data_IF_257713414949
#
_entry.id   IF_257713414949
#
_cell.length_a   1.000
_cell.length_b   1.000
_cell.length_c   1.000
_cell.angle_alpha   90.00
_cell.angle_beta   90.00
_cell.angle_gamma   90.00
#
_symmetry.space_group_name_H-M   'P 1'
#
loop_
_entity.id
_entity.type
_entity.pdbx_description
1 polymer ?
#
# COMPACT_ATOMS: atom_id res chain seq x y z
N UNK A 1 -1.19 -8.27 -14.68
CA UNK A 1 -1.55 -7.84 -13.38
C UNK A 1 -1.73 -7.22 -12.60
N UNK A 2 -1.37 -5.90 -12.79
CA UNK A 2 -1.68 -4.98 -12.20
C UNK A 2 -3.54 -4.56 -12.13
N UNK A 3 -3.89 -4.47 -12.92
CA UNK A 3 -5.37 -4.66 -13.47
C UNK A 3 -6.55 -5.80 -12.79
N UNK A 4 -5.74 -6.69 -12.53
CA UNK A 4 -6.27 -7.86 -11.93
C UNK A 4 -6.07 -7.43 -10.01
N UNK A 5 -5.31 -7.27 -9.87
CA UNK A 5 -4.95 -7.00 -8.86
C UNK A 5 -6.01 -5.78 -8.36
N UNK A 6 -5.66 -4.86 -8.95
CA UNK A 6 -6.57 -3.38 -8.43
C UNK A 6 -8.51 -3.82 -8.84
N UNK A 7 -8.89 -5.12 -9.86
CA UNK A 7 -10.12 -5.56 -9.82
C UNK A 7 -10.52 -6.49 -8.21
N UNK A 8 -9.68 -7.24 -7.86
CA UNK A 8 -9.44 -7.71 -6.64
C UNK A 8 -9.88 -6.81 -5.56
N UNK A 9 -8.72 -6.08 -5.35
CA UNK A 9 -8.69 -4.75 -4.32
C UNK A 9 -10.70 -3.93 -4.28
N UNK A 10 -11.18 -4.16 -5.67
CA UNK A 10 -12.57 -3.35 -5.71
C UNK A 10 -13.57 -4.36 -5.31
N UNK A 11 -12.99 -5.63 -5.67
CA UNK A 11 -14.18 -7.08 -5.29
C UNK A 11 -14.35 -7.07 -3.47
N UNK A 12 -13.13 -7.03 -3.40
CA UNK A 12 -13.12 -7.39 -2.08
C UNK A 12 -13.07 -6.14 -0.67
N UNK A 13 -13.24 -4.94 -1.20
CA UNK A 13 -13.85 -3.52 -0.73
C UNK A 13 -15.17 -4.21 -1.14
N UNK A 14 -16.04 -3.98 -1.59
CA UNK A 14 -17.29 -4.22 -1.67
C UNK A 14 -18.29 -5.60 -1.12
N UNK A 15 -17.34 -6.32 -1.16
CA UNK A 15 -17.24 -7.58 -0.24
C UNK A 15 -17.78 -6.72 1.41
N UNK A 16 -16.92 -6.21 1.79
CA UNK A 16 -16.75 -5.66 2.94
C UNK A 16 -17.68 -4.39 3.27
N UNK A 17 -18.74 -4.26 2.32
CA UNK A 17 -19.96 -3.12 2.11
C UNK A 17 -18.91 -2.08 2.15
N UNK A 18 -18.08 -1.67 1.09
CA UNK A 18 -17.89 -0.58 1.36
C UNK A 18 -18.46 0.63 0.51
N UNK A 19 -18.83 1.61 0.17
CA UNK A 19 -20.03 2.26 -0.43
C UNK A 19 -19.46 2.57 -1.97
N UNK A 20 -20.51 2.96 -2.40
CA UNK A 20 -20.19 3.45 -3.73
C UNK A 20 -19.23 4.70 -3.95
N UNK A 21 -19.49 5.77 -3.57
CA UNK A 21 -18.63 6.45 -3.88
C UNK A 21 -17.17 6.53 -3.47
N UNK A 22 -16.62 5.41 -2.33
CA UNK A 22 -15.13 5.45 -1.66
C UNK A 22 -14.84 4.20 -2.71
N UNK A 23 -15.43 3.36 -3.44
CA UNK A 23 -15.24 2.17 -4.40
C UNK A 23 -15.04 2.84 -5.94
N UNK A 24 -15.84 3.96 -6.21
CA UNK A 24 -15.19 4.74 -7.51
C UNK A 24 -14.21 5.92 -7.34
N UNK A 25 -13.84 6.46 -6.63
CA UNK A 25 -12.03 6.76 -6.09
C UNK A 25 -11.00 5.46 -6.19
N UNK A 26 -11.58 4.87 -5.50
CA UNK A 26 -10.31 3.51 -6.02
C UNK A 26 -10.02 3.09 -7.11
N UNK A 27 -11.59 2.93 -8.07
CA UNK A 27 -11.59 2.44 -9.48
C UNK A 27 -10.69 3.44 -10.26
N UNK A 28 -11.28 4.66 -9.74
CA UNK A 28 -10.21 5.90 -10.91
C UNK A 28 -8.90 5.97 -10.60
N UNK A 29 -8.72 5.73 -9.44
CA UNK A 29 -7.18 5.86 -8.97
C UNK A 29 -6.42 4.26 -9.41
N UNK A 30 -7.03 3.19 -9.31
CA UNK A 30 -6.82 1.61 -10.30
C UNK A 30 -6.66 2.13 -11.93
N UNK A 31 -7.57 2.63 -12.46
CA UNK A 31 -7.45 3.21 -13.63
C UNK A 31 -6.40 4.10 -14.22
N UNK A 32 -5.97 5.37 -13.27
CA UNK A 32 -4.85 5.41 -13.39
C UNK A 32 -3.34 5.01 -13.40
N UNK A 33 -3.74 4.18 -12.34
CA UNK A 33 -2.06 3.28 -11.78
C UNK A 33 -1.64 2.01 -12.99
N UNK A 34 -2.86 1.67 -13.83
CA UNK A 34 -2.78 0.63 -15.00
C UNK A 34 -2.12 1.89 -16.81
N UNK A 35 -2.88 3.02 -16.38
CA UNK A 35 -2.77 3.70 -17.84
C UNK A 35 -1.17 4.49 -17.61
N UNK A 36 -1.21 5.11 -16.50
CA UNK A 36 -0.11 5.74 -16.18
C UNK A 36 0.96 5.88 -14.90
N UNK A 37 1.39 4.57 -15.37
CA UNK A 37 2.37 3.86 -13.89
C UNK A 37 3.26 4.67 -13.02
N UNK A 38 3.76 5.94 -13.97
CA UNK A 38 4.97 6.61 -13.55
C UNK A 38 4.22 7.16 -12.52
N UNK A 39 2.91 7.47 -12.66
CA UNK A 39 2.65 8.79 -11.64
C UNK A 39 2.64 8.15 -10.31
N UNK A 40 2.22 9.28 -8.97
CA UNK A 40 1.71 9.28 -8.24
C UNK A 40 0.66 8.05 -7.60
N UNK A 41 -0.69 8.14 -9.05
CA UNK A 41 -1.59 7.23 -8.65
C UNK A 41 -1.53 6.08 -7.39
N UNK A 42 -0.60 4.92 -7.71
CA UNK A 42 -0.38 3.89 -7.17
C UNK A 42 -0.48 4.18 -5.45
N UNK A 43 0.84 5.36 -5.20
CA UNK A 43 0.58 5.55 -3.83
C UNK A 43 -0.84 5.84 -3.34
N UNK A 44 -1.70 6.96 -3.99
CA UNK A 44 -2.76 7.15 -3.37
C UNK A 44 -4.08 6.41 -3.32
N UNK A 45 -3.33 5.20 -4.22
CA UNK A 45 -4.22 4.00 -4.44
C UNK A 45 -4.28 3.13 -3.06
N UNK A 46 -3.12 3.25 -2.98
CA UNK A 46 -2.68 2.55 -1.49
C UNK A 46 -3.64 3.46 0.04
N UNK A 47 -3.63 5.01 -0.10
CA UNK A 47 -4.10 6.13 0.67
C UNK A 47 -5.36 5.58 0.71
N UNK A 48 -6.51 5.62 -0.30
CA UNK A 48 -7.83 5.42 -0.59
C UNK A 48 -8.48 4.18 -0.02
N UNK A 49 -7.74 3.15 -0.77
CA UNK A 49 -8.19 1.55 0.06
C UNK A 49 -7.98 1.26 1.28
N UNK A 50 -7.04 1.94 2.07
CA UNK A 50 -6.42 1.99 3.66
C UNK A 50 -7.78 2.82 4.16
N UNK A 51 -8.39 3.84 3.98
CA UNK A 51 -9.58 4.65 4.63
C UNK A 51 -10.48 4.36 4.19
N UNK A 52 -10.71 3.54 3.10
CA UNK A 52 -12.06 2.85 2.43
C UNK A 52 -12.40 1.90 3.75
N UNK A 53 -11.35 0.94 3.99
CA UNK A 53 -11.51 -0.29 4.89
C UNK A 53 -11.65 0.16 6.00
N UNK A 54 -11.04 0.97 6.77
CA UNK A 54 -10.96 1.88 7.91
C UNK A 54 -12.44 1.90 7.83
N UNK A 55 -13.18 2.76 7.61
CA UNK A 55 -14.66 3.16 7.31
C UNK A 55 -15.82 2.17 7.68
N UNK A 56 -15.36 1.09 7.05
CA UNK A 56 -16.57 0.10 7.33
C UNK A 56 -15.92 -1.26 7.88
N UNK A 57 -14.75 -1.50 8.12
CA UNK A 57 -14.56 -2.44 8.52
C UNK A 57 -14.54 -2.69 10.54
N UNK A 58 -15.25 -3.53 11.18
CA UNK A 58 -15.66 -3.66 12.32
C UNK A 58 -14.38 -4.12 12.75
N UNK A 59 -13.55 -5.30 11.92
CA UNK A 59 -11.97 -6.03 12.74
C UNK A 59 -11.16 -5.70 11.82
N UNK A 60 -10.27 -4.86 12.17
CA UNK A 60 -9.02 -4.73 11.44
C UNK A 60 -8.02 -5.84 10.70
N UNK A 61 -8.31 -7.04 11.53
CA UNK A 61 -7.79 -8.18 11.11
C UNK A 61 -8.47 -9.49 10.86
N UNK A 62 -9.59 -8.63 10.04
CA UNK A 62 -10.12 -9.71 8.99
C UNK A 62 -9.50 -9.93 7.82
N UNK A 63 -10.04 -11.64 7.10
CA UNK A 63 -8.95 -11.67 6.51
C UNK A 63 -8.75 -11.22 5.12
N UNK A 64 -10.27 -10.57 4.70
CA UNK A 64 -10.65 -9.24 3.75
C UNK A 64 -9.39 -8.07 4.02
N UNK A 65 -9.20 -7.50 5.14
CA UNK A 65 -8.19 -6.04 5.13
C UNK A 65 -6.85 -6.59 4.78
N UNK A 66 -6.65 -7.67 5.48
CA UNK A 66 -5.24 -8.45 5.96
C UNK A 66 -4.82 -8.98 4.08
N UNK A 67 -5.62 -9.08 3.45
CA UNK A 67 -5.62 -9.31 1.64
C UNK A 67 -5.46 -8.29 1.08
N UNK A 68 -5.63 -6.97 1.63
CA UNK A 68 -5.64 -5.83 0.75
C UNK A 68 -4.01 -4.97 0.96
N UNK A 69 -3.34 -5.33 2.15
CA UNK A 69 -2.10 -4.81 2.09
C UNK A 69 -0.85 -5.47 1.10
N UNK A 70 -0.53 -6.79 0.63
CA UNK A 70 -0.39 -7.38 -0.36
C UNK A 70 -0.63 -7.42 -1.95
N UNK A 71 -2.23 -7.04 -1.69
CA UNK A 71 -2.78 -6.69 -3.36
C UNK A 71 -2.08 -4.89 -3.34
N UNK A 72 -2.35 -4.30 -2.60
CA UNK A 72 -2.11 -2.69 -3.10
C UNK A 72 -0.19 -2.56 -2.92
N UNK A 73 0.57 -3.31 -2.25
CA UNK A 73 1.51 -3.17 -2.51
C UNK A 73 1.85 -3.98 -4.12
N UNK A 74 1.41 -5.02 -3.98
CA UNK A 74 1.59 -5.58 -5.56
C UNK A 74 1.20 -4.85 -7.17
N UNK A 75 0.25 -3.59 -6.74
CA UNK A 75 -0.29 -2.77 -7.66
C UNK A 75 1.50 -2.00 -7.56
N UNK A 76 1.47 -1.03 -6.33
CA UNK A 76 2.92 -0.09 -6.25
C UNK A 76 4.15 -0.77 -7.37
N UNK A 77 4.22 -1.85 -6.90
CA UNK A 77 5.66 -2.31 -7.38
C UNK A 77 5.38 -3.10 -8.96
N UNK A 78 4.40 -3.35 -9.10
CA UNK A 78 3.59 -3.59 -10.96
C UNK A 78 3.76 -2.29 -11.56
N UNK A 79 3.20 -0.97 -11.31
CA UNK A 79 3.10 -0.17 -11.76
C UNK A 79 4.68 0.71 -12.20
N UNK A 80 5.39 0.45 -10.64
CA UNK A 80 6.64 0.98 -10.77
C UNK A 80 7.57 -0.23 -11.54
N UNK A 81 7.83 -1.37 -12.01
CA UNK A 81 7.79 -1.90 -12.56
C UNK A 81 7.79 -1.93 -14.12
N UNK A 82 6.36 -1.22 -14.36
CA UNK A 82 5.75 -1.13 -15.94
C UNK A 82 6.36 0.09 -16.37
N UNK A 83 6.15 1.01 -15.30
CA UNK A 83 7.51 2.40 -16.09
C UNK A 83 8.61 2.15 -16.11
N UNK A 84 9.59 1.53 -16.33
CA UNK A 84 10.84 1.23 -16.50
C UNK A 84 11.15 -0.07 -17.22
N UNK A 85 10.19 -0.46 -17.65
CA UNK A 85 10.30 -1.57 -18.67
C UNK A 85 9.93 -1.79 -19.88
N UNK A 86 10.33 -1.53 -20.67
CA UNK A 86 10.13 -1.36 -21.80
C UNK A 86 9.28 -2.60 -22.28
N UNK A 87 8.10 -2.17 -23.44
CA UNK A 87 6.63 -3.22 -23.45
C UNK A 87 8.01 -4.63 -24.20
N UNK A 88 8.58 -4.36 -25.09
CA UNK A 88 8.90 -4.85 -26.02
C UNK A 88 10.42 -6.06 -25.55
N UNK A 89 10.87 -5.44 -23.81
CA UNK A 89 12.05 -6.07 -23.59
C UNK A 89 11.73 -7.61 -23.09
N UNK A 90 12.61 -8.08 -23.37
CA UNK A 90 12.46 -9.98 -22.90
C UNK A 90 12.81 -9.95 -21.37
N UNK A 91 12.19 -10.13 -20.31
CA UNK A 91 12.67 -9.78 -19.19
C UNK A 91 12.74 -11.46 -18.28
N UNK A 92 14.16 -11.46 -17.86
CA UNK A 92 13.95 -12.58 -17.62
C UNK A 92 13.85 -12.91 -16.11
N UNK A 93 13.18 -14.05 -15.60
CA UNK A 93 12.64 -14.03 -14.35
C UNK A 93 14.00 -13.99 -13.21
N UNK A 94 14.87 -14.15 -13.23
CA UNK A 94 16.00 -13.82 -12.33
C UNK A 94 16.11 -12.58 -12.25
N UNK A 95 15.91 -11.44 -12.72
CA UNK A 95 15.86 -9.80 -12.87
C UNK A 95 14.58 -9.21 -12.01
N UNK A 96 14.00 -10.18 -11.69
CA UNK A 96 12.51 -9.63 -10.82
C UNK A 96 12.88 -10.20 -9.53
N UNK A 97 13.92 -10.72 -9.32
CA UNK A 97 14.44 -11.58 -7.93
C UNK A 97 14.39 -10.38 -6.74
N UNK A 98 15.47 -9.25 -7.14
CA UNK A 98 15.58 -8.60 -6.65
C UNK A 98 14.19 -7.60 -5.97
N UNK A 99 13.22 -7.55 -6.68
CA UNK A 99 12.01 -7.09 -6.58
C UNK A 99 11.02 -7.83 -5.56
N UNK A 100 11.24 -9.53 -6.00
CA UNK A 100 10.41 -10.17 -5.73
C UNK A 100 10.77 -10.34 -4.03
N UNK A 101 12.28 -10.12 -3.43
CA UNK A 101 12.62 -10.29 -2.10
C UNK A 101 12.41 -9.03 -1.34
N UNK A 102 12.53 -8.02 -1.83
CA UNK A 102 12.21 -6.71 -1.28
C UNK A 102 10.46 -6.79 -0.94
N UNK A 103 9.68 -7.47 -1.78
CA UNK A 103 8.26 -7.29 -1.77
C UNK A 103 7.85 -8.23 -0.57
N UNK A 104 8.99 -9.35 -0.43
CA UNK A 104 8.50 -10.41 0.54
C UNK A 104 9.38 -9.91 2.23
N UNK A 105 10.24 -9.20 1.68
CA UNK A 105 10.60 -8.48 3.11
C UNK A 105 9.79 -7.52 3.48
N UNK A 106 9.22 -6.66 2.79
CA UNK A 106 8.40 -5.56 3.34
C UNK A 106 6.67 -5.88 3.63
N UNK A 107 6.61 -6.96 3.05
CA UNK A 107 5.07 -7.70 3.23
C UNK A 107 5.52 -8.19 5.09
N UNK A 108 7.03 -9.24 4.78
CA UNK A 108 7.12 -9.69 6.41
C UNK A 108 7.05 -8.52 7.29
N UNK A 109 7.72 -7.27 7.26
CA UNK A 109 7.82 -6.48 8.27
C UNK A 109 6.37 -5.94 8.57
N UNK A 110 5.60 -5.82 7.50
CA UNK A 110 4.39 -5.37 7.54
C UNK A 110 3.07 -6.22 8.69
N UNK A 111 3.37 -6.91 8.23
CA UNK A 111 2.68 -8.36 8.90
C UNK A 111 2.99 -8.67 10.26
N UNK A 112 4.25 -8.44 10.66
CA UNK A 112 4.61 -7.78 11.88
C UNK A 112 4.31 -7.03 12.74
N UNK A 113 4.15 -6.16 12.30
CA UNK A 113 3.71 -4.48 12.37
C UNK A 113 1.77 -4.88 12.85
N UNK A 114 1.68 -5.43 11.79
CA UNK A 114 0.36 -5.92 12.07
C UNK A 114 0.20 -6.71 13.40
N UNK A 115 0.67 -7.81 13.41
CA UNK A 115 0.97 -8.31 14.51
C UNK A 115 0.93 -7.90 15.88
N UNK A 116 2.05 -6.91 16.15
CA UNK A 116 1.86 -6.28 17.40
C UNK A 116 1.39 -4.93 17.79
N UNK A 117 0.24 -4.48 16.14
CA UNK A 117 -0.54 -3.78 16.71
C UNK A 117 -1.62 -4.65 17.05
N UNK A 118 -1.89 -5.84 16.87
CA UNK A 118 -3.13 -6.78 17.05
C UNK A 118 -3.18 -6.75 18.99
N UNK A 119 -1.87 -6.91 19.44
CA UNK A 119 -1.51 -6.74 21.05
C UNK A 119 -1.94 -5.81 21.60
N UNK A 120 -2.37 -4.25 20.70
CA UNK A 120 -2.58 -2.94 21.53
C UNK A 120 -4.11 -2.97 21.76
N UNK A 121 -4.24 -2.52 23.09
CA UNK A 121 -5.69 -2.67 24.02
C UNK A 121 -6.50 -1.71 23.30
N UNK A 122 -8.09 -1.72 22.41
CA UNK A 122 -8.72 -0.94 22.00
C UNK A 122 -9.10 0.22 22.54
N UNK A 123 -8.77 0.32 23.96
CA UNK A 123 -9.35 1.11 24.83
C UNK A 123 -8.69 2.40 25.41
N UNK A 124 -7.28 1.51 25.52
CA UNK A 124 -6.27 2.96 25.50
C UNK A 124 -5.11 2.83 25.13
N UNK A 125 -4.55 3.18 24.39
CA UNK A 125 -3.23 3.48 23.89
C UNK A 125 -2.32 3.50 24.78
N UNK A 126 -1.23 2.66 25.06
CA UNK A 126 -0.02 3.02 26.38
C UNK A 126 0.80 4.48 25.38
N UNK A 127 0.30 5.05 26.32
CA UNK A 127 1.07 6.38 26.09
C UNK A 127 2.98 6.30 25.42
N UNK A 128 3.59 5.04 25.91
CA UNK A 128 4.61 4.84 25.35
C UNK A 128 4.34 4.36 23.62
N UNK A 129 4.04 3.88 23.03
CA UNK A 129 2.99 3.87 21.91
C UNK A 129 2.39 4.92 21.31
N UNK A 130 2.20 5.71 21.60
CA UNK A 130 2.10 7.14 21.00
C UNK A 130 2.98 8.02 20.68
N UNK A 131 4.23 8.08 21.68
CA UNK A 131 4.98 8.52 21.46
C UNK A 131 5.79 8.14 20.54
N UNK A 132 5.75 6.81 20.79
CA UNK A 132 6.97 5.78 18.94
C UNK A 132 6.15 6.19 18.20
N UNK A 133 4.88 6.53 17.93
CA UNK A 133 4.26 6.78 16.67
C UNK A 133 4.57 8.04 16.00
N UNK A 134 4.86 9.23 17.11
CA UNK A 134 5.27 10.09 16.82
C UNK A 134 6.54 10.37 16.70
N UNK A 135 7.17 9.94 16.88
CA UNK A 135 8.40 9.94 16.95
C UNK A 135 9.06 9.59 15.60
N UNK A 136 8.59 8.40 15.53
CA UNK A 136 8.35 7.71 13.88
C UNK A 136 8.71 8.26 12.78
N UNK A 137 6.79 8.98 13.02
CA UNK A 137 6.20 9.80 11.72
C UNK A 137 7.05 11.06 11.77
N UNK A 138 7.27 12.08 12.82
CA UNK A 138 8.33 12.90 12.90
C UNK A 138 9.75 12.35 12.29
N UNK A 139 10.53 11.94 12.30
CA UNK A 139 12.01 11.16 11.72
C UNK A 139 11.54 11.09 10.00
N UNK A 140 10.72 9.99 10.38
CA UNK A 140 10.59 9.80 8.88
C UNK A 140 10.14 11.31 7.76
N UNK A 141 9.05 12.49 8.39
CA UNK A 141 9.06 13.41 7.70
C UNK A 141 10.26 14.24 8.22
N UNK A 142 11.40 14.10 8.85
CA UNK A 142 12.40 15.24 8.69
C UNK A 142 13.48 14.49 7.76
N UNK A 143 13.19 12.96 7.74
CA UNK A 143 14.06 12.14 6.35
C UNK A 143 13.87 12.90 5.24
N UNK A 144 12.87 12.13 4.48
CA UNK A 144 11.82 12.80 3.59
C UNK A 144 12.03 14.52 3.30
N UNK A 145 12.02 15.06 3.91
CA UNK A 145 12.53 16.72 3.67
C UNK A 145 13.84 16.64 3.62
N UNK A 146 14.87 16.41 4.10
CA UNK A 146 16.09 16.41 3.86
C UNK A 146 16.30 15.54 3.01
N UNK A 147 16.02 14.46 2.77
CA UNK A 147 16.72 13.97 1.21
C UNK A 147 15.85 15.13 0.10
N UNK A 148 14.64 15.11 0.02
CA UNK A 148 14.30 16.16 -0.86
C UNK A 148 15.01 17.35 -1.05
N UNK A 149 15.58 18.18 -0.30
CA UNK A 149 16.34 19.14 -0.16
C UNK A 149 18.23 19.27 -0.28
N UNK A 150 18.15 17.90 -0.29
CA UNK A 150 20.24 17.21 -0.49
C UNK A 150 19.88 16.86 -2.20
N UNK A 151 19.05 17.08 -3.04
CA UNK A 151 18.89 16.92 -4.45
C UNK A 151 19.94 18.25 -4.84
N UNK A 152 21.24 17.88 -5.81
CA UNK A 152 21.37 18.95 -6.47
C UNK A 152 20.50 18.94 -7.76
N UNK A 153 20.76 20.44 -8.48
CA UNK A 153 20.06 20.88 -9.33
C UNK A 153 20.46 20.20 -10.27
#
# INVERSE_FOLDING_TARGET
MVLCAVALILVLQAAQGVGVFPLCVVALLGVLSVTAPGTPAPAFLIVATAVAAVVVSENAFSVGVLALIPLVHLVHIGCALAAVIPGTARVHLSALRPAAVRFVLVQLVVAGLAGVAALVPETVTPAALEVLALLGGAALAVLATRLIMKRPQ
#
